data_IF_596775635395
#
_entry.id   IF_596775635395
#
_cell.length_a   1.000
_cell.length_b   1.000
_cell.length_c   1.000
_cell.angle_alpha   90.00
_cell.angle_beta   90.00
_cell.angle_gamma   90.00
#
_symmetry.space_group_name_H-M   'P 1'
#
loop_
_entity.id
_entity.type
_entity.pdbx_description
1 polymer ?
#
# COMPACT_ATOMS: atom_id res chain seq x y z
N UNK A 1 -7.85 -2.05 20.00
CA UNK A 1 -8.74 -2.92 19.50
C UNK A 1 -9.24 -4.87 20.76
N UNK A 2 -7.74 -5.41 21.15
CA UNK A 2 -7.94 -6.73 21.73
C UNK A 2 -8.22 -6.24 22.96
N UNK A 3 -7.63 -5.19 24.07
CA UNK A 3 -7.63 -5.11 25.17
C UNK A 3 -9.37 -4.72 25.39
N UNK A 4 -9.87 -4.02 24.48
CA UNK A 4 -11.44 -3.50 24.94
C UNK A 4 -12.01 -4.77 24.56
N UNK A 5 -11.98 -5.62 23.32
CA UNK A 5 -12.61 -7.04 23.38
C UNK A 5 -12.37 -8.16 25.03
N UNK A 6 -10.86 -7.78 25.35
CA UNK A 6 -10.77 -8.75 26.47
C UNK A 6 -11.55 -8.16 27.66
N UNK A 7 -11.67 -6.75 27.82
CA UNK A 7 -12.74 -6.75 29.05
C UNK A 7 -14.04 -6.77 28.26
N UNK A 8 -14.63 -6.82 27.58
CA UNK A 8 -16.07 -6.94 26.69
C UNK A 8 -16.26 -8.43 27.29
N UNK A 9 -15.25 -9.62 26.32
CA UNK A 9 -15.83 -10.82 26.88
C UNK A 9 -15.30 -11.66 28.06
N UNK A 10 -13.73 -10.90 28.39
CA UNK A 10 -13.48 -11.93 29.39
C UNK A 10 -14.20 -11.48 30.57
N UNK A 11 -13.83 -9.67 31.11
CA UNK A 11 -14.07 -9.08 32.74
C UNK A 11 -15.30 -9.03 32.57
N UNK A 12 -16.40 -8.70 31.82
CA UNK A 12 -17.75 -8.47 31.49
C UNK A 12 -18.60 -9.39 30.96
N UNK A 13 -17.88 -10.87 30.79
CA UNK A 13 -19.12 -11.76 30.47
C UNK A 13 -19.79 -11.47 29.40
N UNK A 14 -19.89 -10.57 28.23
CA UNK A 14 -20.38 -10.39 27.37
C UNK A 14 -20.56 -11.06 26.51
N UNK A 15 -21.71 -11.43 25.50
CA UNK A 15 -21.53 -12.24 24.15
C UNK A 15 -20.09 -11.72 23.26
N UNK A 16 -19.76 -12.86 22.38
CA UNK A 16 -18.95 -12.31 21.36
C UNK A 16 -19.49 -11.26 20.29
N UNK A 17 -19.46 -10.46 19.85
CA UNK A 17 -19.41 -9.55 18.90
C UNK A 17 -19.14 -10.17 17.60
N UNK A 18 -19.83 -9.85 16.58
CA UNK A 18 -19.78 -10.35 14.88
C UNK A 18 -18.39 -10.27 14.74
N UNK A 19 -17.97 -10.70 14.18
CA UNK A 19 -16.33 -10.80 13.47
C UNK A 19 -16.14 -9.53 12.53
N UNK A 20 -15.31 -8.94 13.10
CA UNK A 20 -14.96 -7.76 12.16
C UNK A 20 -14.52 -8.22 10.50
N UNK A 21 -15.59 -7.49 9.58
CA UNK A 21 -15.44 -7.93 8.10
C UNK A 21 -14.92 -6.92 7.72
N UNK A 22 -13.99 -5.38 8.27
CA UNK A 22 -13.34 -4.99 7.25
C UNK A 22 -12.42 -4.20 8.03
N UNK A 23 -11.28 -3.70 8.35
CA UNK A 23 -10.21 -2.57 8.93
C UNK A 23 -10.44 -1.27 8.62
N UNK A 24 -10.81 -0.92 7.00
CA UNK A 24 -11.18 0.34 6.60
C UNK A 24 -12.31 0.89 7.61
N UNK A 25 -12.02 1.30 8.47
CA UNK A 25 -12.78 1.92 9.23
C UNK A 25 -12.42 3.39 10.08
N UNK A 26 -11.34 3.93 9.04
CA UNK A 26 -10.85 5.64 9.24
C UNK A 26 -11.66 6.52 8.62
N UNK A 27 -10.66 7.70 8.39
CA UNK A 27 -11.41 8.81 6.96
C UNK A 27 -11.53 8.35 5.81
N UNK A 28 -12.76 9.18 5.13
CA UNK A 28 -12.34 9.11 3.92
C UNK A 28 -12.45 10.39 3.34
N UNK A 29 -11.66 10.88 1.93
CA UNK A 29 -12.13 12.32 1.32
C UNK A 29 -12.85 11.82 0.23
N UNK A 30 -14.04 12.78 -0.47
CA UNK A 30 -14.77 12.64 -1.56
C UNK A 30 -13.79 13.47 -2.82
N UNK A 31 -13.70 12.45 -3.89
CA UNK A 31 -13.15 13.05 -5.11
C UNK A 31 -13.11 14.50 -5.25
N UNK A 32 -14.10 15.53 -4.70
CA UNK A 32 -14.25 16.84 -4.51
C UNK A 32 -13.18 17.51 -3.73
N UNK A 33 -13.26 16.96 -2.69
CA UNK A 33 -12.43 17.01 -1.17
C UNK A 33 -10.84 17.15 -1.79
N UNK A 34 -10.44 15.43 -2.33
CA UNK A 34 -8.86 15.54 -3.03
C UNK A 34 -8.65 16.80 -3.69
N UNK A 35 -9.62 16.74 -4.83
CA UNK A 35 -9.45 17.82 -6.03
C UNK A 35 -8.93 19.12 -5.38
N UNK A 36 -10.20 19.91 -4.69
CA UNK A 36 -10.13 20.82 -4.15
C UNK A 36 -7.92 20.81 -3.26
N UNK A 37 -7.81 20.01 -2.47
CA UNK A 37 -6.54 19.73 -2.03
C UNK A 37 -5.27 19.91 -3.26
N UNK A 38 -5.68 18.80 -4.21
CA UNK A 38 -4.69 19.05 -5.01
C UNK A 38 -4.35 20.34 -6.19
N UNK A 39 -5.64 20.92 -6.26
CA UNK A 39 -5.84 22.48 -6.79
C UNK A 39 -4.99 23.25 -5.65
N UNK A 40 -5.35 23.41 -4.56
CA UNK A 40 -4.72 24.21 -3.75
C UNK A 40 -3.63 24.04 -3.58
N UNK A 41 -2.45 22.89 -4.17
CA UNK A 41 -1.11 23.29 -4.52
C UNK A 41 -0.70 23.25 -5.72
N UNK A 42 -1.46 23.65 -6.59
CA UNK A 42 -1.48 24.04 -8.40
C UNK A 42 -0.97 22.64 -8.94
N UNK A 43 -1.37 21.59 -8.15
CA UNK A 43 -0.99 20.08 -8.50
C UNK A 43 -1.12 19.64 -10.22
N UNK A 44 -0.46 19.05 -11.45
CA UNK A 44 -0.96 18.84 -12.24
C UNK A 44 -1.05 17.51 -12.11
N UNK A 45 -2.45 16.65 -12.50
CA UNK A 45 -3.23 15.31 -12.35
C UNK A 45 -4.39 15.31 -13.89
N UNK A 46 -3.96 13.98 -13.97
CA UNK A 46 -5.19 13.08 -15.00
C UNK A 46 -6.43 12.77 -14.15
N UNK A 47 -7.64 13.32 -14.81
CA UNK A 47 -8.82 12.24 -13.39
C UNK A 47 -9.70 11.38 -14.80
N UNK A 48 -9.20 10.17 -14.25
CA UNK A 48 -9.68 8.93 -14.79
C UNK A 48 -11.05 8.37 -14.17
N UNK A 49 -11.61 7.48 -15.20
CA UNK A 49 -12.26 6.72 -14.61
C UNK A 49 -11.82 5.44 -14.05
N UNK A 50 -12.55 4.47 -13.18
CA UNK A 50 -11.90 3.54 -13.02
C UNK A 50 -11.08 2.36 -12.91
N UNK A 51 -12.00 1.96 -15.15
CA UNK A 51 -10.95 0.96 -15.59
C UNK A 51 -9.87 1.98 -16.27
N UNK A 52 -9.70 3.25 -16.75
CA UNK A 52 -8.58 3.95 -16.94
C UNK A 52 -7.62 4.17 -15.69
N UNK A 53 -8.04 4.09 -15.12
CA UNK A 53 -7.19 4.20 -13.18
C UNK A 53 -6.27 2.88 -13.31
N UNK A 54 -7.14 1.90 -13.61
CA UNK A 54 -6.62 0.67 -13.02
C UNK A 54 -5.37 0.46 -14.24
N UNK A 55 -5.78 0.50 -15.53
CA UNK A 55 -4.62 0.06 -16.70
C UNK A 55 -4.23 1.45 -16.28
N UNK A 56 -3.90 2.56 -16.45
CA UNK A 56 -2.59 3.99 -15.90
C UNK A 56 -1.85 2.90 -14.41
N UNK A 57 -2.32 2.86 -13.13
CA UNK A 57 -1.73 2.29 -12.66
C UNK A 57 -0.96 1.03 -12.37
N UNK A 58 -1.56 0.04 -13.22
CA UNK A 58 -0.76 -1.71 -13.74
C UNK A 58 0.04 -0.83 -14.38
N UNK A 59 -0.14 -0.07 -15.67
CA UNK A 59 1.11 0.07 -16.49
C UNK A 59 2.43 1.06 -15.60
N UNK A 60 1.89 1.50 -14.62
CA UNK A 60 3.29 2.16 -13.83
C UNK A 60 4.11 1.06 -13.37
N UNK A 61 3.30 0.43 -12.75
CA UNK A 61 3.84 -0.57 -12.10
C UNK A 61 4.64 -1.63 -12.92
N UNK A 62 3.83 -2.24 -13.92
CA UNK A 62 4.64 -2.96 -15.11
C UNK A 62 5.94 -2.34 -15.37
N UNK A 63 6.20 -0.82 -15.40
CA UNK A 63 7.24 -0.11 -15.75
C UNK A 63 8.10 -0.28 -14.69
N UNK A 64 7.94 -1.03 -13.72
CA UNK A 64 9.07 -0.42 -12.44
C UNK A 64 8.96 0.90 -11.61
N UNK A 65 8.12 1.50 -11.64
CA UNK A 65 7.80 2.84 -11.36
C UNK A 65 7.29 2.18 -9.67
N UNK A 66 7.19 3.27 -8.73
CA UNK A 66 6.92 2.98 -7.21
C UNK A 66 5.64 4.03 -7.23
N UNK A 67 4.51 3.93 -6.66
CA UNK A 67 3.41 4.27 -7.05
C UNK A 67 3.09 4.30 -5.51
N UNK A 68 2.18 5.73 -5.13
CA UNK A 68 1.76 5.80 -4.09
C UNK A 68 0.40 5.80 -4.53
N UNK A 69 -0.31 5.00 -3.47
CA UNK A 69 -1.57 4.39 -3.43
C UNK A 69 -2.35 4.79 -2.70
N UNK A 70 -3.63 5.83 -2.88
CA UNK A 70 -4.51 6.32 -1.72
C UNK A 70 -5.78 6.35 -1.88
N UNK A 71 -6.25 5.83 -1.38
CA UNK A 71 -8.19 5.21 -1.64
C UNK A 71 -8.94 4.69 -1.05
N UNK A 72 -10.38 5.30 -0.79
CA UNK A 72 -11.20 4.78 0.26
C UNK A 72 -11.19 5.63 1.47
N UNK A 73 -11.70 4.90 2.27
CA UNK A 73 -11.73 5.01 4.18
C UNK A 73 -10.23 4.18 4.44
N UNK A 74 -9.60 5.23 5.21
CA UNK A 74 -8.01 4.68 5.83
C UNK A 74 -8.34 3.35 6.80
N UNK A 75 -7.02 2.50 6.93
CA UNK A 75 -6.92 1.59 7.40
C UNK A 75 -6.91 1.23 9.01
N UNK A 76 -7.48 0.76 9.86
CA UNK A 76 -7.15 1.03 11.33
C UNK A 76 -6.37 -0.13 11.62
N UNK A 77 -5.23 0.66 11.93
CA UNK A 77 -3.93 -0.53 12.61
C UNK A 77 -2.65 0.07 11.78
N UNK A 78 -1.76 -0.40 12.28
CA UNK A 78 -0.72 -0.27 12.03
C UNK A 78 0.74 -0.42 10.71
N UNK A 79 -0.54 -1.10 10.07
CA UNK A 79 -0.22 -1.49 8.62
C UNK A 79 -0.93 -1.17 7.66
N UNK A 80 -0.71 -0.68 6.46
CA UNK A 80 -1.19 -0.57 5.16
C UNK A 80 -1.76 -1.70 4.21
N UNK A 81 -3.17 -1.76 3.92
CA UNK A 81 -3.23 -2.90 3.81
C UNK A 81 -4.15 -2.26 2.36
N UNK A 82 -3.61 -1.66 1.66
CA UNK A 82 -3.98 -1.05 -0.13
C UNK A 82 -4.64 0.20 0.03
N UNK A 83 -5.24 0.52 1.39
CA UNK A 83 -5.51 1.95 1.39
C UNK A 83 -4.62 3.24 1.17
N UNK A 84 -3.88 3.15 2.01
CA UNK A 84 -2.59 4.07 2.31
C UNK A 84 -1.46 3.36 1.92
N UNK A 85 -0.94 3.19 0.85
CA UNK A 85 0.16 2.29 0.62
C UNK A 85 1.17 2.73 -0.15
N UNK A 86 2.06 2.47 -0.46
CA UNK A 86 3.21 2.14 -1.28
C UNK A 86 3.17 1.15 -2.32
N UNK A 87 2.94 1.14 -3.44
CA UNK A 87 3.36 -0.15 -4.52
C UNK A 87 4.44 -0.23 -4.98
N UNK A 88 4.67 -1.49 -5.89
CA UNK A 88 5.99 -1.55 -5.94
C UNK A 88 6.01 -2.80 -7.23
N UNK A 89 6.71 -3.25 -8.09
CA UNK A 89 6.72 -4.88 -8.56
C UNK A 89 7.61 -5.46 -7.58
N UNK A 90 7.61 -6.26 -7.38
CA UNK A 90 8.31 -7.39 -6.55
C UNK A 90 9.42 -8.20 -7.40
N UNK A 91 9.52 -7.97 -8.68
CA UNK A 91 9.74 -8.54 -9.69
C UNK A 91 11.57 -7.85 -9.74
N UNK A 92 11.37 -6.73 -9.60
CA UNK A 92 12.09 -5.80 -10.23
C UNK A 92 13.78 -6.31 -8.65
N UNK A 93 14.80 -6.25 -9.25
CA UNK A 93 15.70 -6.91 -8.04
C UNK A 93 15.94 -5.51 -7.19
N UNK A 94 16.60 -4.08 -7.87
CA UNK A 94 16.52 -3.17 -6.79
C UNK A 94 15.56 -2.45 -6.47
N UNK A 95 13.96 -3.24 -6.24
CA UNK A 95 12.82 -1.85 -5.75
C UNK A 95 12.93 -2.20 -4.37
N UNK A 96 13.55 -2.73 -3.89
CA UNK A 96 13.45 -3.29 -2.07
C UNK A 96 14.20 -1.38 -1.81
N UNK A 97 16.25 -1.85 -2.65
CA UNK A 97 16.11 -0.61 -2.28
C UNK A 97 16.32 0.34 -2.75
N UNK A 98 15.87 0.67 -3.45
CA UNK A 98 14.42 2.04 -4.25
C UNK A 98 13.77 2.45 -3.45
N UNK A 99 13.09 1.71 -3.03
CA UNK A 99 12.18 2.12 -1.78
C UNK A 99 12.29 2.15 -0.48
N UNK A 100 13.18 1.47 -0.42
CA UNK A 100 14.00 2.33 1.40
C UNK A 100 14.85 2.94 0.99
N UNK A 101 15.97 3.31 0.08
CA UNK A 101 16.46 4.65 0.52
C UNK A 101 15.57 5.77 -0.16
N UNK A 102 14.90 6.10 -1.17
CA UNK A 102 14.05 7.03 -1.80
C UNK A 102 12.79 7.61 -1.03
N UNK A 103 12.42 6.63 0.08
CA UNK A 103 11.19 6.90 0.42
C UNK A 103 11.24 7.00 1.64
N UNK A 104 11.57 5.41 2.00
CA UNK A 104 12.09 5.10 4.11
C UNK A 104 12.78 5.80 4.39
N UNK A 105 13.82 6.04 3.53
CA UNK A 105 15.36 6.89 4.36
C UNK A 105 15.84 5.95 5.08
N UNK A 106 15.54 5.12 5.46
CA UNK A 106 16.28 3.53 5.74
C UNK A 106 17.03 2.82 5.49
N UNK A 107 17.79 1.58 6.29
CA UNK A 107 18.64 0.69 5.69
C UNK A 107 17.96 -0.46 4.59
N UNK A 108 18.70 -0.77 3.62
CA UNK A 108 18.38 -1.24 1.92
C UNK A 108 18.13 -2.64 3.02
N UNK A 109 18.47 -3.06 3.91
CA UNK A 109 18.24 -5.03 4.50
C UNK A 109 16.67 -4.99 4.44
N UNK A 110 15.97 -4.09 4.74
CA UNK A 110 14.49 -4.31 5.46
C UNK A 110 13.96 -5.19 4.42
N UNK A 111 13.50 -6.09 4.22
CA UNK A 111 12.28 -6.52 3.35
C UNK A 111 10.78 -6.19 3.28
N UNK A 112 10.13 -6.27 1.62
CA UNK A 112 9.19 -5.32 2.10
C UNK A 112 7.31 -6.62 2.30
N UNK A 113 6.15 -6.45 2.25
CA UNK A 113 5.34 -7.21 2.53
C UNK A 113 4.87 -7.37 1.16
N UNK A 114 4.36 -8.89 0.67
CA UNK A 114 3.73 -8.06 -0.58
C UNK A 114 1.93 -8.53 0.03
N UNK A 115 1.24 -8.08 -1.29
CA UNK A 115 -0.17 -8.21 -1.38
C UNK A 115 -0.20 -8.94 -2.34
N UNK A 116 -0.99 -10.27 -2.33
CA UNK A 116 -1.58 -11.14 -3.16
C UNK A 116 -3.04 -11.47 -3.44
N UNK A 117 -3.74 -12.21 -4.53
CA UNK A 117 -5.00 -12.38 -4.60
C UNK A 117 -5.24 -13.71 -3.67
N UNK A 118 -6.00 -13.40 -3.02
CA UNK A 118 -6.26 -14.60 -1.70
C UNK A 118 -6.65 -15.95 -2.68
N UNK A 119 -7.22 -16.07 -3.87
CA UNK A 119 -7.65 -17.15 -4.63
C UNK A 119 -5.92 -17.73 -5.06
N UNK A 120 -5.21 -16.85 -5.47
CA UNK A 120 -4.00 -16.73 -6.15
C UNK A 120 -2.77 -17.41 -4.89
N UNK A 121 -3.12 -17.07 -3.50
CA UNK A 121 -1.85 -17.11 -2.18
C UNK A 121 -1.22 -18.13 -2.40
N UNK A 122 -1.86 -19.23 -2.14
CA UNK A 122 -1.32 -20.68 -2.24
C UNK A 122 -0.51 -20.97 -3.60
N UNK A 123 -0.72 -20.56 -4.65
CA UNK A 123 0.29 -20.79 -6.23
C UNK A 123 1.83 -20.04 -5.78
N UNK A 124 1.61 -19.02 -4.98
CA UNK A 124 2.92 -17.87 -4.38
C UNK A 124 3.69 -18.23 -3.43
N UNK A 125 3.35 -18.43 -2.39
CA UNK A 125 3.37 -19.18 -0.75
C UNK A 125 2.97 -20.39 0.08
N UNK A 126 3.34 -20.70 0.59
CA UNK A 126 2.95 -22.23 1.16
C UNK A 126 2.23 -21.74 2.47
N UNK A 127 0.55 -21.46 2.03
CA UNK A 127 -0.04 -21.38 3.40
C UNK A 127 -1.25 -21.90 2.68
N UNK A 128 -1.88 -22.08 4.08
CA UNK A 128 -3.47 -23.01 3.57
C UNK A 128 -4.53 -21.84 4.51
N UNK A 129 -4.35 -20.60 4.40
CA UNK A 129 -5.28 -19.30 5.21
C UNK A 129 -4.89 -18.35 4.74
N UNK A 130 -6.48 -17.42 4.75
CA UNK A 130 -6.21 -16.37 4.21
C UNK A 130 -5.30 -15.53 5.43
N UNK A 131 -4.61 -14.50 5.24
CA UNK A 131 -3.82 -13.23 5.73
C UNK A 131 -4.46 -11.40 5.44
N UNK A 132 -5.32 -11.53 5.44
CA UNK A 132 -5.93 -10.46 5.22
C UNK A 132 -5.10 -8.74 5.62
N UNK A 133 -5.06 -9.17 7.01
CA UNK A 133 -4.31 -7.95 8.05
C UNK A 133 -2.55 -8.11 7.79
N UNK A 134 -1.99 -8.68 6.84
CA UNK A 134 -0.49 -8.83 6.80
C UNK A 134 0.27 -9.26 7.95
N UNK A 135 -0.37 -10.08 8.80
CA UNK A 135 0.39 -10.54 9.66
C UNK A 135 0.98 -12.02 10.21
N UNK A 136 0.50 -13.41 8.78
CA UNK A 136 1.03 -14.05 8.77
C UNK A 136 2.88 -14.02 8.05
N UNK A 137 3.45 -14.81 8.47
CA UNK A 137 4.87 -15.45 7.63
C UNK A 137 4.28 -16.28 7.18
N UNK A 138 5.12 -16.79 5.84
CA UNK A 138 5.09 -17.73 4.95
C UNK A 138 5.77 -18.24 3.81
N UNK A 139 6.72 -19.05 4.04
CA UNK A 139 7.73 -19.50 2.83
C UNK A 139 7.18 -19.42 1.19
N UNK A 140 8.27 -18.71 0.56
CA UNK A 140 7.90 -18.54 -0.23
C UNK A 140 8.35 -19.34 -1.64
N UNK A 141 7.33 -20.11 -2.27
CA UNK A 141 7.02 -21.26 -3.16
C UNK A 141 8.16 -21.41 -4.16
N UNK A 142 8.85 -22.25 -3.84
CA UNK A 142 9.95 -22.91 -5.03
C UNK A 142 9.48 -22.81 -6.89
N UNK A 143 10.22 -22.49 -7.47
CA UNK A 143 9.85 -22.99 -8.70
C UNK A 143 9.23 -22.17 -9.74
N UNK A 144 8.54 -20.54 -9.31
CA UNK A 144 7.69 -19.28 -9.72
C UNK A 144 8.90 -18.23 -9.97
N UNK A 145 8.31 -17.42 -10.62
CA UNK A 145 9.02 -16.29 -10.75
C UNK A 145 9.61 -15.75 -9.71
N UNK A 146 10.91 -15.58 -9.62
CA UNK A 146 11.66 -15.03 -8.63
C UNK A 146 10.83 -13.65 -7.81
N UNK A 147 10.50 -13.23 -6.56
CA UNK A 147 9.97 -12.14 -6.31
C UNK A 147 11.20 -11.80 -5.21
N UNK A 148 12.93 -11.19 -5.45
CA UNK A 148 13.76 -10.58 -4.36
C UNK A 148 13.18 -9.62 -3.93
N UNK A 149 12.26 -8.66 -4.17
CA UNK A 149 12.08 -7.49 -3.00
C UNK A 149 11.28 -7.49 -1.92
N UNK A 150 10.82 -8.72 -2.27
CA UNK A 150 9.96 -9.15 -0.92
C UNK A 150 9.98 -10.49 0.04
N UNK A 151 11.11 -11.31 -0.83
CA UNK A 151 11.97 -12.36 -0.04
C UNK A 151 12.59 -12.29 1.05
N UNK A 152 12.43 -12.65 1.87
CA UNK A 152 13.43 -12.35 3.67
C UNK A 152 14.69 -13.47 3.08
N UNK A 153 15.51 -13.39 3.83
CA UNK A 153 16.55 -14.38 4.19
C UNK A 153 16.82 -15.69 4.37
N UNK A 154 15.39 -16.21 5.30
CA UNK A 154 14.97 -17.26 5.05
C UNK A 154 13.93 -17.91 4.24
N UNK A 155 13.82 -17.10 2.92
CA UNK A 155 13.40 -17.50 1.92
C UNK A 155 11.31 -17.83 1.93
N UNK A 156 11.31 -16.70 3.35
CA UNK A 156 9.97 -16.40 3.47
C UNK A 156 8.92 -14.94 3.13
N UNK A 157 7.64 -14.65 3.47
CA UNK A 157 7.60 -13.31 3.26
C UNK A 157 6.26 -12.79 4.26
N UNK A 158 6.01 -12.01 4.93
CA UNK A 158 4.44 -11.68 5.59
C UNK A 158 3.81 -11.20 4.94
N UNK A 159 3.28 -12.07 4.07
CA UNK A 159 1.55 -11.84 3.22
C UNK A 159 0.48 -10.97 3.90
N UNK A 160 -0.36 -10.63 2.57
CA UNK A 160 -1.37 -9.57 3.09
C UNK A 160 -2.30 -10.80 1.84
N UNK A 161 -3.08 -11.33 2.44
CA UNK A 161 -4.06 -11.66 1.02
C UNK A 161 -5.25 -10.57 1.18
N UNK A 162 -5.73 -10.61 -0.30
CA UNK A 162 -6.72 -9.74 -1.13
C UNK A 162 -7.93 -10.31 -1.83
N UNK A 163 -9.04 -10.42 -1.13
CA UNK A 163 -10.52 -10.51 -1.97
C UNK A 163 -11.30 -9.43 -2.33
N UNK A 164 -11.64 -10.30 -3.93
CA UNK A 164 -12.74 -8.97 -3.98
C UNK A 164 -13.35 -8.13 -3.35
N UNK A 165 -14.27 -9.12 -2.37
CA UNK A 165 -15.33 -8.78 -1.44
C UNK A 165 -14.77 -7.79 -0.12
N UNK A 166 -13.26 -7.87 0.29
CA UNK A 166 -13.00 -6.73 0.80
C UNK A 166 -12.55 -5.60 0.28
N UNK A 167 -12.10 -5.63 -0.77
CA UNK A 167 -11.46 -4.33 -1.77
C UNK A 167 -11.48 -4.76 -2.84
N UNK A 168 -12.62 -4.64 -3.48
CA UNK A 168 -12.58 -4.78 -5.17
C UNK A 168 -11.46 -3.49 -5.75
N UNK A 169 -11.75 -2.50 -5.56
CA UNK A 169 -10.11 -1.67 -6.64
C UNK A 169 -8.62 -2.65 -6.47
N UNK A 170 -8.54 -2.12 -5.14
CA UNK A 170 -6.99 -3.15 -5.03
C UNK A 170 -6.74 -4.89 -5.68
N UNK A 171 -8.00 -5.33 -5.54
CA UNK A 171 -8.01 -6.79 -6.06
C UNK A 171 -8.03 -6.60 -7.75
N UNK A 172 -8.41 -5.67 -7.88
CA UNK A 172 -8.61 -5.76 -9.61
C UNK A 172 -7.02 -5.21 -10.37
N UNK A 173 -6.50 -3.79 -8.90
CA UNK A 173 -5.68 -3.38 -9.60
C UNK A 173 -4.18 -4.69 -9.38
N UNK A 174 -4.26 -5.43 -8.29
CA UNK A 174 -3.38 -6.96 -8.53
C UNK A 174 -3.25 -7.67 -9.59
N UNK A 175 -4.60 -8.51 -9.89
CA UNK A 175 -5.50 -8.74 -11.34
C UNK A 175 -4.84 -8.23 -12.40
N UNK A 176 -4.80 -7.38 -12.37
CA UNK A 176 -4.66 -7.29 -13.93
C UNK A 176 -3.31 -6.75 -13.79
N UNK A 177 -2.26 -6.50 -12.98
CA UNK A 177 -0.91 -6.62 -13.07
C UNK A 177 -0.59 -7.91 -12.85
N UNK A 178 -1.57 -8.86 -12.26
CA UNK A 178 -1.30 -10.57 -12.59
C UNK A 178 -1.32 -10.94 -14.00
N UNK A 179 -2.23 -10.31 -14.82
CA UNK A 179 -2.52 -10.43 -16.04
C UNK A 179 -1.66 -10.10 -17.09
N UNK A 180 -1.19 -8.97 -16.30
CA UNK A 180 0.19 -8.61 -18.05
C UNK A 180 1.52 -9.07 -17.78
N UNK A 181 1.77 -9.78 -15.69
CA UNK A 181 3.29 -10.11 -16.02
C UNK A 181 3.17 -11.62 -15.44
N UNK A 182 1.68 -12.07 -15.40
CA UNK A 182 2.11 -12.99 -14.95
C UNK A 182 2.22 -13.54 -12.98
N UNK A 183 2.45 -12.89 -13.07
CA UNK A 183 2.34 -12.67 -11.19
C UNK A 183 1.70 -11.51 -10.54
N UNK A 184 0.41 -12.11 -9.97
CA UNK A 184 -0.64 -11.72 -9.25
C UNK A 184 -0.55 -11.19 -7.82
N UNK A 185 1.32 -10.72 -7.89
CA UNK A 185 1.69 -9.94 -6.55
C UNK A 185 2.61 -8.99 -6.50
N UNK A 186 2.27 -7.65 -5.67
CA UNK A 186 2.74 -6.14 -5.43
C UNK A 186 3.41 -6.30 -3.82
N UNK A 187 4.36 -5.54 -4.30
CA UNK A 187 4.98 -5.04 -2.92
C UNK A 187 3.90 -4.02 -2.46
N UNK A 188 3.41 -3.95 -0.71
CA UNK A 188 2.76 -3.20 -0.05
C UNK A 188 3.89 -2.84 0.84
N UNK A 189 3.70 -1.19 0.93
CA UNK A 189 4.53 -0.87 2.14
C UNK A 189 3.52 0.76 3.08
N UNK A 190 3.53 1.02 4.17
CA UNK A 190 2.81 1.80 4.68
C UNK A 190 3.21 3.38 4.05
N UNK A 191 2.21 4.33 3.34
CA UNK A 191 2.79 5.52 2.86
C UNK A 191 2.69 6.47 4.02
N UNK A 192 4.32 6.73 4.16
CA UNK A 192 5.48 7.44 5.25
C UNK A 192 6.28 7.61 4.91
N UNK A 193 7.05 8.69 5.57
CA UNK A 193 8.71 8.54 5.86
C UNK A 193 9.12 8.07 6.80
N UNK A 194 10.11 8.30 7.45
CA UNK A 194 11.33 7.60 8.63
C UNK A 194 10.20 8.77 10.05
N UNK A 195 9.74 8.40 11.00
CA UNK A 195 9.07 9.65 11.77
C UNK A 195 7.97 9.81 11.22
N UNK A 196 7.61 9.75 10.59
CA UNK A 196 6.05 10.13 9.59
C UNK A 196 4.73 9.45 10.47
N UNK A 197 3.50 9.45 11.17
CA UNK A 197 2.65 8.62 10.82
C UNK A 197 2.04 8.04 9.14
N UNK A 198 1.30 6.98 9.49
CA UNK A 198 1.09 6.57 7.59
C UNK A 198 0.24 7.82 7.51
N UNK A 199 0.24 8.53 6.38
CA UNK A 199 -0.58 9.42 5.78
C UNK A 199 -2.42 9.37 6.06
N UNK A 200 -2.87 10.49 6.29
CA UNK A 200 -4.62 10.02 6.30
C UNK A 200 -5.04 10.55 5.57
N UNK A 201 -4.62 11.75 4.79
CA UNK A 201 -5.60 13.06 4.34
C UNK A 201 -5.16 13.07 2.53
N UNK A 202 -5.47 13.73 1.81
CA UNK A 202 -5.11 14.19 0.39
C UNK A 202 -4.09 15.00 0.65
N UNK A 203 -3.67 16.12 1.44
CA UNK A 203 -3.00 16.78 1.91
C UNK A 203 -1.55 16.17 2.74
N UNK A 204 -1.85 15.04 3.64
CA UNK A 204 -0.42 14.30 3.93
C UNK A 204 0.17 13.41 2.85
N UNK A 205 -0.87 12.70 1.94
CA UNK A 205 -0.54 11.84 0.93
C UNK A 205 0.38 12.70 -0.19
N UNK A 206 -0.34 14.11 -0.78
CA UNK A 206 0.74 14.69 -1.54
C UNK A 206 2.11 15.55 -1.06
N UNK A 207 1.99 15.72 0.25
CA UNK A 207 3.26 16.19 0.62
C UNK A 207 3.78 15.03 0.96
N UNK A 208 3.69 14.33 1.32
CA UNK A 208 4.29 12.26 1.35
C UNK A 208 4.78 12.34 0.08
N UNK A 209 4.03 12.18 -1.02
CA UNK A 209 4.59 12.05 -2.38
C UNK A 209 5.94 13.24 -2.85
N UNK A 210 5.09 14.21 -2.73
CA UNK A 210 6.57 15.82 -2.99
C UNK A 210 7.64 15.51 -2.46
N UNK A 211 7.86 14.62 -1.39
CA UNK A 211 9.18 14.81 -0.93
C UNK A 211 9.90 13.65 -0.60
N UNK A 212 9.19 12.83 -1.77
CA UNK A 212 10.05 11.45 -1.69
C UNK A 212 10.22 10.87 -3.18
N UNK A 213 11.22 10.05 -3.15
CA UNK A 213 10.95 9.81 -4.62
C UNK A 213 9.90 8.78 -5.34
N UNK A 214 8.94 8.52 -4.90
CA UNK A 214 7.64 8.07 -5.40
C UNK A 214 7.66 8.49 -6.66
N UNK A 215 7.48 7.78 -7.89
CA UNK A 215 6.99 8.08 -9.38
C UNK A 215 5.92 8.52 -9.72
N UNK A 216 4.84 8.34 -9.24
CA UNK A 216 3.08 8.15 -9.30
C UNK A 216 2.42 8.13 -7.96
N UNK A 217 1.68 9.43 -8.25
CA UNK A 217 0.52 8.94 -6.61
C UNK A 217 -0.79 8.85 -7.48
N UNK A 218 -1.14 7.87 -7.02
CA UNK A 218 -2.96 7.69 -7.64
C UNK A 218 -3.79 8.25 -6.16
N UNK A 219 -4.26 8.97 -6.01
CA UNK A 219 -5.40 9.08 -5.05
C UNK A 219 -6.72 9.42 -5.78
N UNK A 220 -8.14 8.98 -5.34
CA UNK A 220 -9.44 8.87 -5.53
C UNK A 220 -9.43 8.64 -7.43
N UNK A 221 -10.21 9.26 -7.72
CA UNK A 221 -10.02 9.23 -9.34
C UNK A 221 -8.67 10.04 -9.83
N UNK A 222 -7.85 10.24 -9.50
CA UNK A 222 -6.81 11.49 -9.95
C UNK A 222 -5.29 10.23 -9.92
N UNK A 223 -4.78 10.68 -10.91
CA UNK A 223 -3.32 10.58 -11.56
C UNK A 223 -2.85 11.32 -11.24
N UNK A 224 -0.96 11.23 -10.37
CA UNK A 224 -0.29 12.23 -10.69
C UNK A 224 1.34 11.56 -11.11
N UNK A 225 1.95 12.56 -12.04
CA UNK A 225 3.19 11.90 -12.32
C UNK A 225 3.99 12.98 -11.44
N UNK A 226 5.32 12.71 -10.70
CA UNK A 226 6.37 13.25 -10.08
C UNK A 226 7.00 14.43 -11.15
N UNK A 227 7.30 13.87 -11.99
CA UNK A 227 8.23 14.90 -12.96
C UNK A 227 7.21 16.07 -13.19
N UNK A 228 5.86 16.29 -13.51
CA UNK A 228 5.20 16.99 -14.00
C UNK A 228 4.85 18.31 -12.81
N UNK A 229 5.00 18.16 -11.70
CA UNK A 229 4.42 18.42 -10.35
C UNK A 229 5.12 19.89 -10.29
N UNK A 230 4.92 20.80 -10.07
CA UNK A 230 5.66 22.04 -9.71
C UNK A 230 6.23 21.97 -8.44
N UNK A 231 7.49 22.61 -8.27
CA UNK A 231 8.03 22.39 -7.47
C UNK A 231 7.89 23.18 -5.87
N UNK A 232 7.58 22.45 -5.12
CA UNK A 232 7.27 22.36 -3.48
C UNK A 232 8.09 22.36 -2.78
N UNK A 233 8.48 23.64 -1.80
CA UNK A 233 9.36 23.89 -0.62
C UNK A 233 8.58 23.30 0.43
N UNK A 234 8.66 22.23 0.48
CA UNK A 234 8.50 21.89 1.83
C UNK A 234 9.83 21.57 3.13
N UNK A 235 9.59 21.35 4.47
CA UNK A 235 10.59 21.13 5.22
C UNK A 235 11.24 20.04 5.31
N UNK A 236 11.68 18.99 5.40
CA UNK A 236 12.11 17.72 5.22
C UNK A 236 11.54 17.12 6.42
N UNK A 237 11.86 15.59 6.06
CA UNK A 237 10.87 14.52 7.31
C UNK A 237 11.45 14.56 8.55
N UNK A 238 12.39 14.67 8.78
CA UNK A 238 13.83 15.65 9.96
C UNK A 238 13.19 16.34 10.78
N UNK A 239 12.73 17.53 9.92
CA UNK A 239 12.60 18.71 10.22
C UNK A 239 11.29 18.99 11.10
N UNK A 240 10.40 18.12 10.22
CA UNK A 240 9.27 17.80 10.90
C UNK A 240 8.50 16.72 11.84
N UNK A 241 9.33 15.65 12.04
CA UNK A 241 8.88 14.42 12.23
C UNK A 241 9.64 14.15 13.54
N UNK A 242 10.84 14.66 13.61
CA UNK A 242 12.29 14.69 14.35
C UNK A 242 13.20 13.10 13.76
N UNK A 243 14.23 12.44 14.18
CA UNK A 243 14.39 11.21 13.30
C UNK A 243 14.52 10.42 14.97
N UNK A 244 13.41 9.39 14.93
CA UNK A 244 13.97 8.21 15.93
C UNK A 244 15.09 7.31 15.70
#
# INVERSE_FOLDING_TARGET
>A
MGAALQLWNGLLQKPRLPRLESVYLGPEESDEQVRSTLEGYGARFETLDREALLRRAVGLLEAGKVVGWHHGRMEWGPRALGHRSILGDPRVPDMRDVINRKIKMREGFRPFAPSVLADKANEWFEMDCDSPYMLLVAPVRAGKTPLPSITHVDNSARVQTISREQDALYYDLIAGFGERTGVPVLINTSMNVRGEPMVCTADDAYRCFMRTGMDALVIGSFVLLKEEQPALTLRSAAEEFGLD
#
